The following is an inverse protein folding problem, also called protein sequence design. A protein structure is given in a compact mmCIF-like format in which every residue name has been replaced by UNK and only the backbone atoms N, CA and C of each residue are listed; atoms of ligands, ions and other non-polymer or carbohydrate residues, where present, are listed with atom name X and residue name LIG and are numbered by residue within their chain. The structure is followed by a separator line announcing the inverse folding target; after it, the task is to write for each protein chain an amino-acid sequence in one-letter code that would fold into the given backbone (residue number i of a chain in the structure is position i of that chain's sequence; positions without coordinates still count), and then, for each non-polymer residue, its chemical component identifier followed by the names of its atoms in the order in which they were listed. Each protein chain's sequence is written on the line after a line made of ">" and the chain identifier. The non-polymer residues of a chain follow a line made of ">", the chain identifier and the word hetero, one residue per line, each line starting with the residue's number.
data_IF_050386900816
#
_entry.id   IF_050386900816
#
_cell.length_a   1.000
_cell.length_b   1.000
_cell.length_c   1.000
_cell.angle_alpha   90.00
_cell.angle_beta   90.00
_cell.angle_gamma   90.00
#
_symmetry.space_group_name_H-M   'P 1'
#
loop_
_entity.id
_entity.type
_entity.pdbx_description
1 polymer ?
#
# COMPACT_ATOMS: atom_id res chain seq x y z
N UNK A 1 -18.72 9.00 -12.80
CA UNK A 1 -17.44 8.60 -11.14
C UNK A 1 -17.37 9.25 -10.69
N UNK A 2 -17.47 9.32 -9.40
CA UNK A 2 -16.84 10.38 -8.19
C UNK A 2 -15.53 9.74 -8.00
N UNK A 3 -14.65 11.83 -7.86
CA UNK A 3 -13.55 11.17 -7.41
C UNK A 3 -12.87 10.62 -5.57
N UNK A 4 -11.94 10.45 -6.20
CA UNK A 4 -11.74 10.07 -4.04
C UNK A 4 -10.63 10.94 -3.84
N UNK A 5 -10.11 11.23 -2.70
CA UNK A 5 -9.29 11.81 -1.75
C UNK A 5 -7.87 11.17 -2.57
N UNK A 6 -7.84 10.06 -2.66
CA UNK A 6 -7.06 9.08 -2.81
C UNK A 6 -6.38 9.09 -4.39
N UNK A 7 -7.22 9.66 -5.05
CA UNK A 7 -7.26 10.20 -6.58
C UNK A 7 -6.36 11.08 -6.72
N UNK A 8 -7.01 12.34 -5.74
CA UNK A 8 -6.77 13.42 -5.97
C UNK A 8 -5.23 14.01 -5.56
N UNK A 9 -4.65 12.73 -4.39
CA UNK A 9 -3.21 12.95 -3.77
C UNK A 9 -2.61 11.75 -4.89
N UNK A 10 -2.76 10.75 -5.34
CA UNK A 10 -1.99 10.23 -6.56
C UNK A 10 -1.48 11.19 -7.74
N UNK A 11 -2.73 11.99 -7.82
CA UNK A 11 -2.40 13.18 -9.11
C UNK A 11 -1.78 14.57 -8.95
N UNK A 12 -2.07 14.92 -7.19
CA UNK A 12 -0.75 16.06 -6.78
C UNK A 12 0.45 15.42 -6.67
N UNK A 13 1.00 14.24 -6.11
CA UNK A 13 2.56 13.65 -6.31
C UNK A 13 2.75 13.41 -7.77
N UNK A 14 1.97 13.14 -9.03
CA UNK A 14 2.19 12.49 -10.08
C UNK A 14 2.81 14.34 -10.68
N UNK A 15 2.07 15.21 -10.68
CA UNK A 15 2.05 16.69 -11.42
C UNK A 15 3.07 17.43 -10.80
N UNK A 16 3.81 17.49 -9.26
CA UNK A 16 4.25 18.03 -8.58
C UNK A 16 5.78 17.90 -8.60
N UNK A 17 6.36 18.32 -9.51
CA UNK A 17 7.90 17.97 -9.75
C UNK A 17 8.87 18.26 -8.44
N UNK A 18 8.14 18.88 -7.47
CA UNK A 18 9.19 19.17 -6.02
C UNK A 18 8.63 17.98 -5.27
N UNK A 19 8.02 17.21 -5.72
CA UNK A 19 7.71 16.45 -4.56
C UNK A 19 8.11 14.80 -4.91
N UNK A 20 8.95 13.97 -4.19
CA UNK A 20 9.64 13.05 -3.91
C UNK A 20 8.69 11.64 -4.32
N UNK A 21 9.03 11.00 -5.79
CA UNK A 21 7.94 9.74 -6.15
C UNK A 21 8.21 8.59 -4.89
N UNK A 22 9.47 8.99 -4.03
CA UNK A 22 9.51 7.38 -3.07
C UNK A 22 8.80 7.52 -2.03
N UNK A 23 7.72 6.65 -2.15
CA UNK A 23 6.40 6.75 -1.27
C UNK A 23 6.47 5.23 0.11
N UNK A 24 6.76 5.47 0.57
CA UNK A 24 6.93 4.61 2.19
C UNK A 24 5.37 4.49 2.65
N UNK A 25 4.49 2.78 1.86
CA UNK A 25 3.80 2.66 1.90
C UNK A 25 3.47 1.22 2.60
N UNK A 26 2.97 0.93 4.18
CA UNK A 26 3.37 -0.10 4.76
C UNK A 26 2.15 -0.87 4.65
N UNK A 27 2.46 -2.17 4.09
CA UNK A 27 1.58 -3.38 3.91
C UNK A 27 1.54 -4.17 5.62
N UNK A 28 2.97 -4.36 5.95
CA UNK A 28 3.14 -4.77 7.13
C UNK A 28 3.17 -6.48 7.37
N UNK A 29 2.29 -7.04 6.20
CA UNK A 29 1.86 -8.45 6.45
C UNK A 29 1.53 -9.15 5.15
N UNK A 30 2.09 -9.77 4.64
CA UNK A 30 1.56 -10.70 3.04
C UNK A 30 -0.21 -11.43 3.42
N UNK A 31 -0.85 -11.53 4.94
CA UNK A 31 -1.78 -12.21 4.50
C UNK A 31 -2.93 -10.77 5.69
N UNK A 32 -4.25 -11.23 4.81
CA UNK A 32 -5.35 -10.31 5.14
C UNK A 32 -5.47 -10.70 6.51
N UNK A 33 -5.67 -11.79 7.39
CA UNK A 33 -6.19 -12.14 8.60
C UNK A 33 -5.40 -12.15 9.50
N UNK A 34 -3.93 -12.16 8.98
CA UNK A 34 -2.82 -11.42 10.16
C UNK A 34 -2.93 -9.99 10.16
N UNK A 35 -3.12 -9.03 8.78
CA UNK A 35 -3.43 -7.92 8.76
C UNK A 35 -4.73 -7.46 9.37
N UNK A 36 -5.49 -7.78 9.45
CA UNK A 36 -6.90 -7.87 10.47
C UNK A 36 -6.56 -8.25 11.50
N UNK A 37 -5.79 -8.70 12.17
CA UNK A 37 -5.52 -9.10 13.60
C UNK A 37 -4.25 -7.67 14.25
N UNK A 38 -3.30 -7.51 13.25
CA UNK A 38 -3.20 -6.41 13.54
C UNK A 38 -3.69 -4.84 13.50
N UNK A 39 -5.09 -5.19 13.43
CA UNK A 39 -6.08 -4.05 13.32
C UNK A 39 -5.82 -2.78 11.80
N UNK A 40 -5.56 -3.53 10.84
CA UNK A 40 -5.36 -2.77 9.99
C UNK A 40 -6.70 -2.95 8.96
N UNK A 41 -7.34 -1.65 8.13
CA UNK A 41 -8.43 -1.46 8.06
C UNK A 41 -8.69 -1.98 6.17
N UNK A 42 -7.18 -2.89 5.54
CA UNK A 42 -7.52 -2.73 4.01
C UNK A 42 -6.73 -4.57 4.29
N UNK A 43 -7.51 -4.94 3.37
CA UNK A 43 -6.80 -6.43 3.26
C UNK A 43 -5.47 -6.55 1.79
N UNK A 44 -4.64 -7.06 1.43
CA UNK A 44 -3.60 -7.28 1.19
C UNK A 44 -3.93 -7.19 -0.48
N UNK A 45 -5.57 -7.41 -1.24
CA UNK A 45 -5.60 -7.25 -2.20
C UNK A 45 -6.06 -5.62 -2.54
N UNK A 46 -6.58 -5.09 -1.36
CA UNK A 46 -6.85 -3.59 -1.76
C UNK A 46 -5.41 -2.61 -1.76
N UNK A 47 -4.54 -3.26 -0.96
CA UNK A 47 -3.26 -2.98 -1.15
C UNK A 47 -2.48 -2.73 -2.16
N UNK A 48 -2.46 -4.26 -3.22
CA UNK A 48 -1.78 -4.49 -4.30
C UNK A 48 -2.70 -3.45 -5.21
N UNK A 49 -3.60 -3.61 -5.35
CA UNK A 49 -4.48 -2.35 -6.01
C UNK A 49 -4.22 -1.32 -6.17
N UNK A 50 -4.19 -0.66 -4.92
CA UNK A 50 -3.56 0.46 -4.73
C UNK A 50 -2.34 0.93 -5.67
N UNK A 51 -1.35 0.08 -4.96
CA UNK A 51 -0.26 -0.23 -5.23
C UNK A 51 0.32 -0.01 -7.06
N UNK A 52 -1.01 -0.84 -7.46
CA UNK A 52 -1.07 -0.82 -9.09
C UNK A 52 -1.39 -0.09 -9.98
N UNK A 53 -2.70 0.66 -8.69
CA UNK A 53 -3.07 2.05 -9.37
C UNK A 53 -2.15 3.05 -9.01
N UNK A 54 -0.78 3.59 -8.32
CA UNK A 54 0.16 3.99 -8.04
C UNK A 54 1.05 3.78 -9.24
N UNK A 55 2.01 2.99 -9.61
CA UNK A 55 2.45 2.82 -10.51
C UNK A 55 2.05 2.90 -11.83
N UNK A 56 0.95 2.67 -11.88
CA UNK A 56 0.25 2.81 -13.67
C UNK A 56 0.04 4.57 -13.60
N UNK A 57 0.45 5.20 -12.55
CA UNK A 57 -0.40 7.09 -12.98
C UNK A 57 1.12 7.97 -11.85
N UNK A 58 1.79 7.29 -11.58
CA UNK A 58 3.05 8.10 -11.21
C UNK A 58 4.37 7.23 -11.89
N UNK A 59 4.82 8.12 -12.76
CA UNK A 59 5.67 7.62 -13.34
C UNK A 59 7.50 7.91 -12.82
N UNK A 60 7.66 6.49 -12.46
CA UNK A 60 9.45 6.31 -11.62
C UNK A 60 9.02 6.62 -10.68
N UNK A 61 7.93 6.14 -9.78
CA UNK A 61 7.39 5.53 -8.68
C UNK A 61 8.48 4.99 -7.99
N UNK A 62 8.65 5.11 -6.91
CA UNK A 62 9.88 3.87 -5.64
C UNK A 62 8.82 3.51 -4.96
N UNK A 63 8.92 2.44 -3.85
CA UNK A 63 7.56 1.84 -3.28
C UNK A 63 9.02 1.53 -2.24
N UNK A 64 8.74 1.44 -0.82
CA UNK A 64 8.86 0.85 0.11
C UNK A 64 7.94 0.40 1.44
N UNK A 65 8.25 -0.40 1.68
CA UNK A 65 7.47 -1.26 2.91
C UNK A 65 8.05 -1.51 4.06
N UNK A 66 7.77 -1.58 5.13
CA UNK A 66 8.12 -2.77 6.28
C UNK A 66 7.07 -3.68 6.43
N UNK A 67 7.80 -5.19 6.65
CA UNK A 67 6.67 -6.74 7.20
C UNK A 67 7.45 -6.86 8.07
N UNK A 68 6.55 -7.23 9.06
CA UNK A 68 6.55 -8.16 10.26
C UNK A 68 6.50 -9.74 10.24
N UNK A 69 7.07 -10.39 10.46
CA UNK A 69 7.33 -11.74 10.42
C UNK A 69 7.21 -12.19 11.77
N UNK A 70 6.54 -13.58 12.48
CA UNK A 70 6.28 -14.31 13.78
C UNK A 70 5.07 -13.43 14.74
N UNK A 71 4.54 -12.73 13.77
CA UNK A 71 3.23 -12.05 14.60
C UNK A 71 2.26 -12.94 15.56
N UNK A 72 1.82 -12.77 16.63
CA UNK A 72 1.13 -13.69 17.33
C UNK A 72 -0.17 -14.52 16.48
N UNK A 73 -0.05 -15.57 16.21
CA UNK A 73 -0.83 -16.55 15.94
C UNK A 73 -0.69 -16.13 13.91
N UNK A 74 0.42 -15.80 13.75
CA UNK A 74 0.98 -16.35 12.38
C UNK A 74 1.24 -17.77 12.14
N UNK A 75 0.56 -18.20 10.92
CA UNK A 75 0.63 -19.74 10.31
C UNK A 75 1.75 -19.52 8.97
N UNK A 76 1.92 -21.08 8.93
CA UNK A 76 2.76 -21.14 7.21
C UNK A 76 2.25 -20.87 6.68
N UNK A 77 0.80 -20.70 5.97
CA UNK A 77 -0.12 -20.48 5.04
C UNK A 77 -0.13 -18.97 5.17
N UNK A 78 0.30 -18.24 6.48
CA UNK A 78 0.25 -16.61 5.95
C UNK A 78 1.75 -16.38 5.93
N UNK A 79 2.72 -16.76 5.94
CA UNK A 79 4.36 -16.28 5.64
C UNK A 79 4.32 -16.84 4.17
#
# INVERSE_FOLDING_TARGET
>A
MQRTLLDDVIEAIRDCEKVCKIIHLPLQSGSTEILKRMNRKYTKEQYLALVEKMKARIPGIVLSTDIIVGFPGETEKDF
#
